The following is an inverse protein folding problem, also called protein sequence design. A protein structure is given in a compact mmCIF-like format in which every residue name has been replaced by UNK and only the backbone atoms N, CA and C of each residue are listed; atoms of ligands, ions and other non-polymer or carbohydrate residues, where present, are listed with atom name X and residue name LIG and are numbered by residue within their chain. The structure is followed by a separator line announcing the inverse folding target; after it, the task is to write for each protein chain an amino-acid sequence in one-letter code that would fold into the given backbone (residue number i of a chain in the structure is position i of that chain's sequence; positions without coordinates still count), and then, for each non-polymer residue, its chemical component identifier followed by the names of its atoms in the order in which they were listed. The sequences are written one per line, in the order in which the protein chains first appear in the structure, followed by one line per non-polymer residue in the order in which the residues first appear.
data_IF_441571743745
#
_entry.id   IF_441571743745
#
_cell.length_a   1.000
_cell.length_b   1.000
_cell.length_c   1.000
_cell.angle_alpha   90.00
_cell.angle_beta   90.00
_cell.angle_gamma   90.00
#
_symmetry.space_group_name_H-M   'P 1'
#
loop_
_entity.id
_entity.type
_entity.pdbx_description
1 polymer ?
#
# COMPACT_ATOMS: atom_id res chain seq x y z
N UNK A 1 -8.04 4.35 -25.16
CA UNK A 1 -7.30 5.28 -25.12
C UNK A 1 -5.85 4.85 -24.68
N UNK A 2 -4.87 5.64 -25.40
CA UNK A 2 -3.11 5.55 -25.09
C UNK A 2 -2.92 6.57 -24.11
N UNK A 3 -3.25 6.06 -22.75
CA UNK A 3 -2.74 6.43 -21.65
C UNK A 3 -1.16 6.24 -21.17
N UNK A 4 -0.57 7.07 -21.19
CA UNK A 4 1.06 6.83 -20.37
C UNK A 4 1.85 8.02 -20.88
N UNK A 5 3.15 7.81 -19.66
CA UNK A 5 4.60 8.72 -20.30
C UNK A 5 5.03 7.97 -20.88
N UNK A 6 5.96 8.72 -22.20
CA UNK A 6 6.84 7.68 -23.10
C UNK A 6 8.00 7.52 -22.17
N UNK A 7 8.85 6.01 -22.82
CA UNK A 7 9.36 5.55 -21.96
C UNK A 7 10.82 6.22 -22.84
N UNK A 8 11.82 6.91 -22.07
CA UNK A 8 12.86 7.67 -22.20
C UNK A 8 12.75 9.00 -22.22
N UNK A 9 11.48 9.76 -21.42
CA UNK A 9 11.53 10.71 -21.78
C UNK A 9 12.04 11.52 -20.02
N UNK A 10 12.69 12.43 -19.80
CA UNK A 10 13.26 13.01 -18.93
C UNK A 10 11.91 13.36 -17.89
N UNK A 11 11.49 13.88 -18.64
CA UNK A 11 10.00 14.53 -17.80
C UNK A 11 9.21 13.39 -17.05
N UNK A 12 9.40 12.22 -17.40
CA UNK A 12 8.47 11.08 -16.99
C UNK A 12 8.40 10.82 -15.66
N UNK A 13 9.94 10.54 -14.81
CA UNK A 13 9.74 10.74 -13.98
C UNK A 13 9.10 11.44 -12.42
N UNK A 14 9.35 12.46 -12.99
CA UNK A 14 8.53 14.30 -12.15
C UNK A 14 7.48 13.82 -12.55
N UNK A 15 6.49 13.88 -13.60
CA UNK A 15 5.49 13.51 -14.17
C UNK A 15 4.61 12.36 -12.70
N UNK A 16 4.83 11.75 -13.22
CA UNK A 16 4.70 10.39 -11.96
C UNK A 16 4.68 10.83 -10.62
N UNK A 17 5.19 11.30 -10.32
CA UNK A 17 5.58 11.77 -8.87
C UNK A 17 4.42 12.84 -8.20
N UNK A 18 4.21 13.44 -9.24
CA UNK A 18 3.38 14.85 -9.48
C UNK A 18 1.82 14.09 -9.25
N UNK A 19 1.85 12.92 -9.91
CA UNK A 19 0.25 11.98 -10.22
C UNK A 19 -0.13 11.78 -9.04
N UNK A 20 0.95 10.89 -8.09
CA UNK A 20 0.94 9.92 -6.65
C UNK A 20 0.51 10.46 -6.30
N UNK A 21 1.47 11.95 -5.76
CA UNK A 21 2.04 12.64 -4.46
C UNK A 21 0.88 13.15 -3.79
N UNK A 22 -0.78 12.40 -3.94
CA UNK A 22 -2.25 12.79 -3.21
C UNK A 22 -2.31 11.19 -2.61
N UNK A 23 -1.44 9.85 -3.16
CA UNK A 23 -1.96 8.73 -2.71
C UNK A 23 -2.41 8.51 -0.97
N UNK A 24 -0.92 9.61 -0.37
CA UNK A 24 -1.46 9.21 1.12
C UNK A 24 -2.38 9.63 2.05
N UNK A 25 -3.41 10.75 1.16
CA UNK A 25 -4.57 11.29 1.83
C UNK A 25 -5.67 9.95 1.74
N UNK A 26 -5.27 9.28 0.92
CA UNK A 26 -6.48 7.70 1.05
C UNK A 26 -6.47 7.43 2.43
N UNK A 27 -5.32 7.39 3.02
CA UNK A 27 -5.11 6.20 4.04
C UNK A 27 -6.02 6.65 5.81
N UNK A 28 -6.05 6.09 6.11
CA UNK A 28 -6.60 5.98 7.29
C UNK A 28 -5.60 6.96 8.40
N UNK A 29 -6.34 7.98 9.84
CA UNK A 29 -5.73 8.93 10.20
C UNK A 29 -4.62 7.56 10.98
N UNK A 30 -3.37 7.87 11.21
CA UNK A 30 -1.90 7.50 11.88
C UNK A 30 -1.24 6.28 10.97
N UNK A 31 -1.99 6.22 9.67
CA UNK A 31 -0.98 5.38 8.46
C UNK A 31 -0.54 6.37 7.88
N UNK A 32 0.71 6.00 7.40
CA UNK A 32 1.54 6.78 6.35
C UNK A 32 2.41 5.86 5.57
N UNK A 33 2.65 5.92 4.40
CA UNK A 33 3.08 4.97 3.28
C UNK A 33 4.37 5.99 3.22
N UNK A 34 5.25 4.65 3.17
CA UNK A 34 6.64 5.03 2.28
C UNK A 34 6.50 4.70 0.80
N UNK A 35 7.01 5.86 0.19
CA UNK A 35 6.54 5.87 -1.43
C UNK A 35 8.05 6.10 -2.07
N UNK A 36 8.52 5.22 -2.98
CA UNK A 36 9.74 5.60 -3.92
C UNK A 36 9.24 4.69 -5.73
N UNK A 37 9.36 6.18 -6.39
CA UNK A 37 8.23 5.86 -7.59
C UNK A 37 7.19 5.16 -7.74
N UNK A 38 7.15 3.61 -8.23
CA UNK A 38 6.04 2.96 -8.19
C UNK A 38 5.75 2.04 -6.86
N UNK A 39 6.84 2.03 -6.37
CA UNK A 39 6.65 1.08 -5.32
C UNK A 39 6.06 2.31 -4.01
N UNK A 40 5.34 1.21 -3.51
CA UNK A 40 4.52 1.42 -1.94
C UNK A 40 4.38 0.71 -1.05
N UNK A 41 4.97 0.84 0.29
CA UNK A 41 4.55 0.33 1.18
C UNK A 41 4.19 0.85 2.32
N UNK A 42 2.79 0.31 2.84
CA UNK A 42 1.59 0.76 4.04
C UNK A 42 2.33 -0.02 5.19
N UNK A 43 2.53 0.53 6.78
CA UNK A 43 3.11 -0.02 7.64
C UNK A 43 2.14 0.60 9.07
N UNK A 44 1.77 -0.10 9.77
CA UNK A 44 0.94 0.29 10.90
C UNK A 44 1.21 -0.83 12.24
N UNK A 45 1.08 -0.33 13.66
CA UNK A 45 1.87 -0.91 14.60
C UNK A 45 0.73 -1.16 15.62
N UNK A 46 0.48 -2.04 16.14
CA UNK A 46 -0.77 -2.33 17.84
C UNK A 46 0.73 -3.51 18.18
N UNK A 47 -0.73 -3.29 19.97
CA UNK A 47 -0.33 -4.55 20.54
C UNK A 47 -1.27 -5.81 20.03
N UNK A 48 -2.65 -5.15 19.86
CA UNK A 48 -3.08 -6.52 18.68
C UNK A 48 -3.53 -6.56 17.29
N UNK A 49 -3.07 -8.01 17.42
CA UNK A 49 -2.59 -8.25 15.92
C UNK A 49 -4.20 -8.17 14.58
N UNK A 50 -4.94 -8.49 15.89
CA UNK A 50 -6.24 -8.11 14.56
C UNK A 50 -6.64 -6.65 14.31
N UNK A 51 -6.10 -5.50 15.39
CA UNK A 51 -6.19 -4.28 14.94
C UNK A 51 -5.42 -4.16 13.90
N UNK A 52 -3.80 -4.33 13.70
CA UNK A 52 -3.29 -4.78 12.36
C UNK A 52 -3.99 -4.71 11.45
N UNK A 53 -4.25 -6.01 11.48
CA UNK A 53 -4.94 -6.64 10.36
C UNK A 53 -5.66 -5.84 10.00
N UNK A 54 -7.23 -5.47 10.25
CA UNK A 54 -8.05 -4.80 9.91
C UNK A 54 -7.85 -3.41 9.04
N UNK A 55 -6.77 -2.78 10.10
CA UNK A 55 -6.09 -1.69 10.02
C UNK A 55 -5.51 -1.53 8.46
N UNK A 56 -4.63 -2.76 8.22
CA UNK A 56 -4.12 -2.59 6.56
C UNK A 56 -4.86 -2.82 6.09
N UNK A 57 -6.05 -4.05 6.24
CA UNK A 57 -6.86 -4.13 5.26
C UNK A 57 -7.86 -3.11 4.97
N UNK A 58 -7.89 -2.00 5.70
CA UNK A 58 -9.20 -1.06 5.45
C UNK A 58 -8.07 -0.07 4.27
N UNK A 59 -6.88 0.08 4.73
CA UNK A 59 -5.94 0.97 3.78
C UNK A 59 -5.53 0.45 3.08
N UNK A 60 -5.61 -0.79 2.87
CA UNK A 60 -5.50 -1.27 1.09
C UNK A 60 -6.23 -1.49 0.59
N UNK A 61 -7.83 -1.37 0.64
CA UNK A 61 -8.97 -1.23 0.02
C UNK A 61 -8.82 -0.01 -0.56
N UNK A 62 -8.57 1.44 0.29
CA UNK A 62 -8.60 2.60 0.56
C UNK A 62 -7.77 2.94 -1.15
N UNK A 63 -6.48 2.06 -1.39
CA UNK A 63 -5.98 2.43 -1.74
C UNK A 63 -6.05 1.69 -3.72
N UNK A 64 -6.40 0.07 -3.55
CA UNK A 64 -7.26 -0.15 -4.14
C UNK A 64 -8.37 0.75 -5.39
N UNK A 65 -9.11 1.88 -4.50
CA UNK A 65 -9.99 2.57 -4.89
C UNK A 65 -9.53 3.44 -5.56
N UNK A 66 -8.65 4.10 -4.81
CA UNK A 66 -7.48 5.04 -5.09
C UNK A 66 -7.27 4.92 -6.65
N UNK A 67 -6.37 3.81 -6.74
CA UNK A 67 -5.52 3.63 -7.55
C UNK A 67 -6.88 3.22 -9.18
N UNK A 68 -7.50 2.86 -8.93
CA UNK A 68 -8.62 2.32 -9.82
C UNK A 68 -9.40 4.16 -10.32
N UNK A 69 -9.76 4.78 -9.97
CA UNK A 69 -9.93 6.15 -9.71
C UNK A 69 -9.24 7.46 -10.36
N UNK A 70 -8.07 6.92 -10.51
CA UNK A 70 -6.51 7.52 -10.54
C UNK A 70 -6.43 6.35 -12.41
N UNK A 71 -7.15 5.31 -12.42
CA UNK A 71 -6.64 4.71 -13.51
C UNK A 71 -5.32 3.57 -13.65
N UNK A 72 -4.96 3.82 -12.07
CA UNK A 72 -3.88 2.79 -12.28
C UNK A 72 -4.28 1.43 -11.66
N UNK A 73 -3.38 0.10 -11.86
CA UNK A 73 -4.21 -1.13 -11.54
C UNK A 73 -3.30 -1.53 -10.54
N UNK A 74 -3.73 -1.83 -9.32
CA UNK A 74 -2.64 -2.79 -8.35
C UNK A 74 -2.56 -4.01 -8.73
N UNK A 75 -1.68 -4.61 -8.56
CA UNK A 75 -0.78 -5.53 -8.77
C UNK A 75 -0.73 -6.45 -7.71
N UNK A 76 -1.79 -7.17 -7.70
CA UNK A 76 -2.24 -8.24 -6.59
C UNK A 76 -1.40 -9.47 -6.37
N UNK A 77 -0.67 -9.67 -7.63
CA UNK A 77 0.59 -11.63 -7.31
C UNK A 77 1.46 -10.68 -6.71
N UNK A 78 1.73 -9.35 -6.87
CA UNK A 78 2.60 -8.90 -6.39
C UNK A 78 2.65 -7.93 -4.82
N UNK A 79 1.79 -8.13 -4.46
CA UNK A 79 1.19 -7.66 -2.93
C UNK A 79 1.40 -8.25 -1.87
N UNK A 80 2.66 -8.49 -1.09
CA UNK A 80 2.67 -9.07 0.08
C UNK A 80 2.44 -8.53 1.28
N UNK A 81 1.91 -9.30 2.21
CA UNK A 81 2.22 -8.91 3.63
C UNK A 81 2.95 -9.42 4.82
N UNK A 82 3.93 -8.59 5.82
CA UNK A 82 4.54 -9.11 6.78
C UNK A 82 4.11 -8.55 7.85
N UNK A 83 4.14 -9.44 8.92
CA UNK A 83 4.19 -9.46 10.19
C UNK A 83 5.75 -9.04 11.01
N UNK A 84 6.18 -8.22 10.97
CA UNK A 84 7.66 -7.76 12.25
C UNK A 84 6.94 -7.84 13.61
N UNK A 85 7.65 -8.42 14.58
CA UNK A 85 7.81 -8.42 16.00
C UNK A 85 8.93 -9.35 16.70
N UNK A 86 8.65 -9.20 17.47
CA UNK A 86 9.49 -10.42 18.86
C UNK A 86 9.48 -11.68 18.38
N UNK A 87 10.09 -12.93 18.39
CA UNK A 87 9.80 -14.15 18.24
C UNK A 87 9.02 -14.44 19.13
N UNK A 88 8.31 -13.62 20.48
CA UNK A 88 7.29 -14.52 21.56
C UNK A 88 6.28 -13.50 21.23
N UNK A 89 5.32 -12.50 20.01
CA UNK A 89 4.95 -12.21 19.87
C UNK A 89 4.21 -12.98 18.13
N UNK A 90 5.37 -13.32 17.65
CA UNK A 90 4.83 -14.06 16.65
C UNK A 90 4.58 -15.06 16.78
N UNK A 91 5.09 -15.72 17.52
CA UNK A 91 4.12 -17.22 18.32
C UNK A 91 3.01 -17.11 18.56
N UNK A 92 2.24 -16.53 18.70
CA UNK A 92 1.16 -16.15 19.50
C UNK A 92 0.03 -15.57 17.77
N UNK A 93 0.74 -15.40 16.88
CA UNK A 93 0.24 -15.59 15.97
C UNK A 93 -0.24 -16.99 14.78
N UNK A 94 -1.61 -17.00 15.67
CA UNK A 94 -2.02 -18.37 15.02
C UNK A 94 -2.63 -18.39 13.38
N UNK A 95 -3.18 -17.71 13.07
CA UNK A 95 -3.40 -17.70 11.46
C UNK A 95 -2.48 -16.78 10.53
N UNK A 96 -2.19 -17.07 9.61
CA UNK A 96 -1.39 -16.34 8.37
C UNK A 96 -2.70 -14.79 8.02
N UNK A 97 -2.21 -13.54 8.28
CA UNK A 97 -3.16 -12.40 8.27
C UNK A 97 -3.54 -12.48 6.96
N UNK A 98 -4.93 -12.69 6.49
CA UNK A 98 -4.89 -12.62 4.97
C UNK A 98 -5.60 -11.25 4.50
N UNK A 99 -4.38 -10.77 3.53
CA UNK A 99 -4.66 -9.88 2.78
C UNK A 99 -6.00 -10.02 2.28
N UNK A 100 -6.93 -9.24 2.16
CA UNK A 100 -8.40 -9.48 1.34
C UNK A 100 -8.84 -8.05 0.41
N UNK A 101 -8.05 -8.72 -1.12
CA UNK A 101 -8.55 -7.68 -1.63
C UNK A 101 -8.42 -8.23 -3.09
#
# INVERSE_FOLDING_TARGET
MKTGIPQGSGLGPLLFLIYINDLPKCLNAGTKPDMFADDTQIATSSDDIKVITETLNRDLNNVANWLSANKLTLNNSKTEYMIIGSKKRLSQVTADPAISI
#
